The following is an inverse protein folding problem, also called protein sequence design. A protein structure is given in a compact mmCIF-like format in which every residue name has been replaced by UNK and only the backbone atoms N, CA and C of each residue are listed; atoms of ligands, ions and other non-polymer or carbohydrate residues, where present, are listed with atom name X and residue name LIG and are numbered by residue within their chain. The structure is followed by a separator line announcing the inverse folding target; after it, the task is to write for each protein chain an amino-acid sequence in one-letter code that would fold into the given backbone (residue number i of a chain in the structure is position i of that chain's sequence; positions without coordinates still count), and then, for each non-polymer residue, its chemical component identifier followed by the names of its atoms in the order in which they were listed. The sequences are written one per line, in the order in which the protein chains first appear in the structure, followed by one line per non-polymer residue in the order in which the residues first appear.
data_IF_930184715911
#
_entry.id   IF_930184715911
#
_cell.length_a   1.000
_cell.length_b   1.000
_cell.length_c   1.000
_cell.angle_alpha   90.00
_cell.angle_beta   90.00
_cell.angle_gamma   90.00
#
_symmetry.space_group_name_H-M   'P 1'
#
loop_
_entity.id
_entity.type
_entity.pdbx_description
1 polymer ?
#
# COMPACT_ATOMS: atom_id res chain seq x y z
N UNK A 1 0.33 -20.00 8.17
CA UNK A 1 0.21 -19.82 6.56
C UNK A 1 0.30 -20.19 5.71
N UNK A 2 1.27 -21.05 6.26
CA UNK A 2 1.80 -22.29 5.26
C UNK A 2 0.99 -23.50 5.23
N UNK A 3 0.50 -23.76 6.60
CA UNK A 3 -0.69 -24.52 7.02
C UNK A 3 -1.99 -24.50 6.10
N UNK A 4 -2.29 -23.49 5.77
CA UNK A 4 -3.55 -23.35 4.50
C UNK A 4 -2.91 -23.40 3.57
N UNK A 5 -1.98 -22.96 3.22
CA UNK A 5 -1.57 -23.12 1.78
C UNK A 5 -1.21 -24.96 1.41
N UNK A 6 -0.87 -25.78 2.46
CA UNK A 6 -0.44 -27.20 2.67
C UNK A 6 -2.38 -27.44 2.55
N UNK A 7 -3.25 -27.00 3.07
CA UNK A 7 -4.53 -27.80 2.94
C UNK A 7 -5.15 -27.23 1.49
N UNK A 8 -4.65 -25.89 0.95
CA UNK A 8 -5.26 -25.84 -0.12
C UNK A 8 -4.09 -26.09 -1.53
N UNK A 9 -3.05 -26.84 -1.24
CA UNK A 9 -2.28 -27.28 -2.09
C UNK A 9 -1.59 -26.09 -3.54
N UNK A 10 -1.35 -25.02 -2.49
CA UNK A 10 -0.58 -24.21 -3.02
C UNK A 10 0.81 -24.09 -3.03
N UNK A 11 1.42 -25.39 -2.55
CA UNK A 11 2.75 -25.43 -2.45
C UNK A 11 3.37 -24.69 -1.27
N UNK A 12 4.31 -25.35 -0.44
CA UNK A 12 4.86 -24.70 0.50
C UNK A 12 6.07 -24.18 0.47
N UNK A 13 7.03 -24.87 -0.65
CA UNK A 13 8.66 -24.66 -0.71
C UNK A 13 8.85 -23.97 -2.06
N UNK A 14 10.04 -23.44 -2.31
CA UNK A 14 10.05 -22.47 -3.58
C UNK A 14 9.98 -23.56 -5.16
N UNK A 15 10.63 -24.77 -4.86
CA UNK A 15 11.37 -25.64 -5.82
C UNK A 15 9.34 -26.60 -6.31
N UNK A 16 8.56 -26.15 -4.82
CA UNK A 16 7.23 -26.88 -5.44
C UNK A 16 5.89 -25.87 -5.94
N UNK A 17 6.54 -24.29 -6.36
CA UNK A 17 5.89 -23.20 -7.33
C UNK A 17 6.65 -22.88 -8.07
N UNK A 18 5.70 -22.18 -9.17
CA UNK A 18 6.08 -21.40 -10.14
C UNK A 18 5.88 -19.79 -9.65
N UNK A 19 7.19 -19.34 -9.90
CA UNK A 19 7.05 -18.11 -9.00
C UNK A 19 5.98 -16.98 -10.11
N UNK A 20 6.11 -17.02 -11.54
CA UNK A 20 5.09 -16.38 -12.23
C UNK A 20 3.58 -16.85 -12.18
N UNK A 21 3.22 -18.41 -12.14
CA UNK A 21 2.01 -18.49 -11.60
C UNK A 21 1.92 -17.63 -10.23
N UNK A 22 2.31 -17.59 -9.63
CA UNK A 22 1.80 -16.98 -7.92
C UNK A 22 1.76 -15.17 -8.30
N UNK A 23 2.71 -14.80 -8.99
CA UNK A 23 2.05 -13.63 -9.15
C UNK A 23 1.00 -13.30 -10.44
N UNK A 24 0.73 -14.04 -10.85
CA UNK A 24 -0.51 -14.06 -11.94
C UNK A 24 -1.85 -14.35 -11.18
N UNK A 25 -1.65 -15.25 -10.27
CA UNK A 25 -2.71 -15.68 -8.89
C UNK A 25 -3.05 -13.91 -8.43
N UNK A 26 -1.85 -13.56 -7.74
CA UNK A 26 -2.12 -12.48 -6.62
C UNK A 26 -2.75 -11.16 -8.05
N UNK A 27 -2.30 -10.80 -9.10
CA UNK A 27 -2.75 -10.22 -10.02
C UNK A 27 -4.29 -10.76 -9.99
N UNK A 28 -4.79 -11.62 -10.52
CA UNK A 28 -6.23 -12.30 -10.14
C UNK A 28 -7.09 -11.44 -9.15
N UNK A 29 -6.55 -11.70 -8.09
CA UNK A 29 -7.58 -10.92 -6.75
C UNK A 29 -7.17 -9.48 -6.90
N UNK A 30 -6.59 -9.29 -7.39
CA UNK A 30 -6.75 -7.10 -7.73
C UNK A 30 -7.82 -7.06 -8.65
N UNK A 31 -7.86 -8.21 -9.75
CA UNK A 31 -8.56 -7.95 -10.46
C UNK A 31 -10.26 -8.09 -10.28
N UNK A 32 -10.42 -9.30 -9.10
CA UNK A 32 -11.58 -9.10 -8.43
C UNK A 32 -11.75 -7.86 -7.50
N UNK A 33 -10.99 -7.65 -6.76
CA UNK A 33 -11.45 -5.84 -5.80
C UNK A 33 -11.82 -5.34 -7.14
N UNK A 34 -11.61 -4.78 -8.22
CA UNK A 34 -11.71 -4.14 -9.39
C UNK A 34 -13.38 -4.22 -9.44
N UNK A 35 -13.58 -5.54 -9.87
CA UNK A 35 -14.66 -5.96 -9.94
C UNK A 35 -15.49 -6.05 -8.92
N UNK A 36 -15.28 -6.72 -7.61
CA UNK A 36 -16.62 -5.85 -6.65
C UNK A 36 -16.36 -4.57 -6.63
N UNK A 37 -15.67 -3.45 -6.86
CA UNK A 37 -15.98 -2.13 -6.77
C UNK A 37 -16.95 -1.69 -8.03
N UNK A 38 -16.64 -2.22 -8.93
CA UNK A 38 -18.14 -1.97 -10.01
C UNK A 38 -19.24 -2.18 -9.98
N UNK A 39 -19.12 -3.71 -8.94
CA UNK A 39 -21.00 -4.27 -8.53
C UNK A 39 -21.45 -3.65 -7.24
N UNK A 40 -20.14 -2.37 -6.60
CA UNK A 40 -20.48 -1.72 -5.51
C UNK A 40 -20.97 -2.41 -4.25
N UNK A 41 -20.19 -3.56 -4.14
CA UNK A 41 -19.87 -4.35 -2.96
C UNK A 41 -18.57 -4.28 -2.43
N UNK A 42 -19.29 -3.36 -1.47
CA UNK A 42 -17.89 -2.70 -0.32
C UNK A 42 -17.74 -4.17 0.77
N UNK A 43 -18.70 -4.43 1.33
CA UNK A 43 -18.52 -5.68 2.17
C UNK A 43 -19.26 -6.92 2.45
N UNK A 44 -18.46 -7.54 3.39
CA UNK A 44 -19.41 -9.14 2.84
C UNK A 44 -18.62 -9.98 2.11
N UNK A 45 -19.68 -10.71 1.43
CA UNK A 45 -18.81 -12.01 0.52
C UNK A 45 -18.50 -11.23 -1.26
N UNK A 46 -17.52 -11.72 -1.77
CA UNK A 46 -17.17 -11.33 -3.17
C UNK A 46 -17.24 -9.71 -3.27
N UNK A 47 -16.65 -9.09 -2.00
CA UNK A 47 -16.90 -7.86 -1.96
C UNK A 47 -15.44 -6.98 -1.73
N UNK A 48 -15.03 -5.91 -1.75
CA UNK A 48 -13.56 -5.16 -2.27
C UNK A 48 -12.94 -5.12 -0.87
N UNK A 49 -13.91 -5.64 0.26
CA UNK A 49 -12.96 -5.38 1.93
C UNK A 49 -12.37 -7.40 1.53
N UNK A 50 -13.52 -8.13 0.89
CA UNK A 50 -12.75 -9.75 1.08
C UNK A 50 -11.61 -9.74 0.20
N UNK A 51 -11.74 -9.60 -1.17
CA UNK A 51 -10.73 -9.41 -1.89
C UNK A 51 -9.54 -8.98 -1.81
N UNK A 52 -9.27 -7.47 -1.02
CA UNK A 52 -7.83 -7.06 -0.91
C UNK A 52 -7.63 -7.99 0.99
N UNK A 53 -8.56 -8.73 1.65
CA UNK A 53 -7.94 -9.84 2.44
C UNK A 53 -7.26 -10.86 1.41
N UNK A 54 -7.74 -11.14 0.66
CA UNK A 54 -7.46 -12.47 -1.01
C UNK A 54 -5.84 -12.00 -1.39
N UNK A 55 -5.99 -10.63 -2.08
CA UNK A 55 -4.43 -10.12 -2.43
C UNK A 55 -3.17 -9.92 -1.07
N UNK A 56 -3.23 -9.85 0.21
CA UNK A 56 -2.71 -9.45 1.04
C UNK A 56 -2.51 -11.31 1.48
N UNK A 57 -3.42 -12.08 1.70
CA UNK A 57 -3.21 -13.39 1.52
C UNK A 57 -2.37 -14.24 0.64
N UNK A 58 -1.96 -13.84 -0.58
CA UNK A 58 -1.44 -14.27 -1.77
C UNK A 58 0.17 -13.93 -1.48
N UNK A 59 0.04 -12.34 -1.21
CA UNK A 59 1.66 -11.61 -0.72
C UNK A 59 2.33 -12.43 0.59
N UNK A 60 1.54 -12.63 1.66
CA UNK A 60 1.77 -13.18 2.66
C UNK A 60 2.44 -15.10 2.52
N UNK A 61 1.33 -15.00 1.39
CA UNK A 61 1.40 -16.69 0.89
C UNK A 61 3.42 -16.77 0.45
N UNK A 62 3.64 -15.95 -0.75
CA UNK A 62 5.09 -15.66 -1.21
C UNK A 62 6.00 -15.49 -0.12
N UNK A 63 5.68 -14.50 0.79
CA UNK A 63 6.41 -14.05 1.60
C UNK A 63 7.06 -15.08 2.58
N UNK A 64 6.00 -16.14 2.95
CA UNK A 64 6.37 -17.58 3.82
C UNK A 64 6.92 -18.53 3.47
N UNK A 65 6.77 -18.42 1.43
CA UNK A 65 7.90 -19.33 0.82
C UNK A 65 8.80 -18.52 1.01
N UNK A 66 9.82 -17.90 0.42
CA UNK A 66 10.64 -17.55 0.25
C UNK A 66 11.83 -16.87 1.57
N UNK A 67 10.88 -16.71 2.70
CA UNK A 67 11.68 -16.45 3.87
C UNK A 67 11.77 -14.76 3.54
N UNK A 68 10.89 -14.16 3.73
CA UNK A 68 10.79 -13.15 3.37
C UNK A 68 10.03 -11.99 4.84
N UNK A 69 10.99 -11.77 5.45
CA UNK A 69 10.30 -10.59 6.79
C UNK A 69 9.50 -9.53 5.95
N UNK A 70 7.96 -9.91 5.80
CA UNK A 70 7.41 -8.39 5.23
C UNK A 70 7.31 -7.57 6.40
N UNK A 71 7.11 -7.68 7.67
CA UNK A 71 6.96 -6.80 8.55
C UNK A 71 7.90 -5.52 8.29
N UNK A 72 8.88 -6.30 8.22
CA UNK A 72 10.51 -5.31 8.44
C UNK A 72 10.49 -4.64 6.92
N UNK A 73 10.09 -5.26 6.11
CA UNK A 73 10.37 -4.54 4.54
C UNK A 73 8.93 -3.53 4.58
N UNK A 74 8.02 -3.38 5.08
CA UNK A 74 7.02 -2.74 5.49
C UNK A 74 7.05 -1.62 6.16
N UNK A 75 8.15 -1.85 7.37
CA UNK A 75 8.49 -0.97 8.37
C UNK A 75 9.29 -0.09 7.80
N UNK A 76 10.48 -0.40 6.58
CA UNK A 76 11.05 0.25 6.45
C UNK A 76 10.97 0.93 5.03
N UNK A 77 9.77 0.56 4.09
CA UNK A 77 8.88 1.22 3.38
C UNK A 77 8.02 2.67 4.16
N UNK A 78 7.50 2.51 5.14
CA UNK A 78 6.63 3.59 5.49
C UNK A 78 7.49 4.59 6.80
N UNK A 79 8.75 3.96 7.26
CA UNK A 79 9.57 5.16 7.90
C UNK A 79 10.09 5.58 7.02
N UNK A 80 10.68 5.54 5.66
CA UNK A 80 11.16 6.23 4.82
C UNK A 80 10.08 7.23 4.17
N UNK A 81 8.72 6.92 3.81
CA UNK A 81 7.53 7.56 3.23
C UNK A 81 7.17 8.69 4.13
N UNK A 82 7.20 8.35 5.49
CA UNK A 82 7.01 8.99 6.96
C UNK A 82 8.10 10.31 7.18
N UNK A 83 9.14 9.97 6.64
CA UNK A 83 10.49 11.05 6.71
C UNK A 83 10.42 12.08 5.34
N UNK A 84 9.72 11.34 3.99
CA UNK A 84 9.64 12.66 2.82
C UNK A 84 8.62 13.59 2.75
N UNK A 85 7.28 12.72 3.63
CA UNK A 85 5.98 13.62 3.88
C UNK A 85 6.68 15.11 4.92
N UNK A 86 7.45 14.45 6.19
CA UNK A 86 7.80 15.95 7.31
C UNK A 86 8.60 16.42 6.09
N UNK A 87 9.34 16.19 5.27
CA UNK A 87 10.90 17.36 5.45
C UNK A 87 9.51 18.21 4.37
N UNK A 88 8.45 17.75 3.13
CA UNK A 88 8.29 18.56 2.53
C UNK A 88 6.99 19.22 3.42
N UNK A 89 6.61 18.72 3.94
CA UNK A 89 5.85 19.93 5.31
C UNK A 89 6.47 21.10 5.58
N UNK A 90 7.83 20.86 6.49
CA UNK A 90 8.64 21.56 6.35
C UNK A 90 8.92 22.85 5.81
N UNK A 91 8.99 22.55 4.36
CA UNK A 91 9.45 23.23 2.96
C UNK A 91 8.19 24.14 2.62
N UNK A 92 6.70 23.60 2.79
CA UNK A 92 5.26 23.87 2.77
C UNK A 92 5.06 25.18 3.82
N UNK A 93 5.34 24.89 4.68
CA UNK A 93 5.27 25.63 6.24
C UNK A 93 6.12 27.09 6.03
N UNK A 94 7.35 26.82 5.57
CA UNK A 94 8.55 27.57 5.07
C UNK A 94 7.89 28.66 4.14
N UNK A 95 7.34 28.55 2.97
CA UNK A 95 6.51 28.88 2.08
C UNK A 95 5.31 29.55 2.18
N UNK A 96 4.89 29.04 3.24
CA UNK A 96 3.67 29.64 3.46
C UNK A 96 3.53 31.12 4.45
N UNK A 97 4.74 30.75 5.13
CA UNK A 97 5.06 32.24 6.13
C UNK A 97 5.96 33.13 5.45
N UNK A 98 6.11 32.66 3.97
CA UNK A 98 7.02 33.73 3.35
C UNK A 98 5.82 34.42 2.54
N UNK A 99 5.45 33.91 1.99
CA UNK A 99 4.14 34.50 1.37
C UNK A 99 3.14 35.08 2.77
N UNK A 100 2.88 34.56 3.78
CA UNK A 100 2.00 35.66 4.53
C UNK A 100 2.36 36.84 4.41
N UNK A 101 4.25 36.92 5.10
CA UNK A 101 4.89 37.78 5.53
C UNK A 101 4.52 38.75 4.04
N UNK A 102 4.97 38.71 2.93
CA UNK A 102 5.32 39.59 1.61
C UNK A 102 4.02 40.20 1.49
N UNK A 103 2.51 39.14 2.06
CA UNK A 103 1.77 39.94 1.26
C UNK A 103 1.17 40.96 2.82
N UNK A 104 1.86 40.90 3.40
CA UNK A 104 1.59 42.10 4.81
C UNK A 104 2.52 43.23 4.60
N UNK A 105 3.54 43.01 4.37
CA UNK A 105 4.62 43.83 3.83
C UNK A 105 4.29 44.99 2.40
N UNK A 106 3.59 44.13 1.29
CA UNK A 106 2.78 44.75 0.68
C UNK A 106 1.50 45.41 0.42
N UNK A 107 0.92 44.69 1.45
CA UNK A 107 -0.61 45.48 2.13
C UNK A 107 0.00 47.30 2.99
N UNK A 108 1.09 46.92 4.15
CA UNK A 108 1.75 48.19 4.48
C UNK A 108 2.03 49.04 3.50
N UNK A 109 2.70 48.58 2.13
CA UNK A 109 3.19 49.57 1.52
C UNK A 109 2.08 50.36 0.34
N UNK A 110 1.19 49.82 0.88
CA UNK A 110 -0.24 50.51 -0.25
C UNK A 110 -1.21 51.82 0.83
N UNK A 111 -0.97 51.77 1.91
CA UNK A 111 -1.35 52.14 2.98
C UNK A 111 -1.37 53.94 3.00
N UNK A 112 0.03 54.49 1.72
CA UNK A 112 -0.23 55.97 1.64
C UNK A 112 -0.83 56.61 0.39
#
# INVERSE_FOLDING_TARGET
MLDLAQEKNWGTKPDEIIFGEKLALLHAEISEVLEAYRKGKMKGRDSVAEELGDVVLRALHLAGIFDIDLEKEIGAKISFTLIEIKETRKIENKINYQATVASLDFARDRQW
#
